data_IF_299012149968
#
_entry.id   IF_299012149968
#
_cell.length_a   1.000
_cell.length_b   1.000
_cell.length_c   1.000
_cell.angle_alpha   90.00
_cell.angle_beta   90.00
_cell.angle_gamma   90.00
#
_symmetry.space_group_name_H-M   'P 1'
#
loop_
_entity.id
_entity.type
_entity.pdbx_description
1 polymer ?
#
# COMPACT_ATOMS: atom_id res chain seq x y z
N UNK A 1 1.33 -25.11 -6.93
CA UNK A 1 1.25 -23.76 -6.43
C UNK A 1 1.93 -23.30 -5.86
N UNK A 2 2.72 -21.93 -5.97
CA UNK A 2 3.66 -21.37 -5.20
C UNK A 2 3.13 -21.47 -3.87
N UNK A 3 3.65 -21.62 -2.92
CA UNK A 3 3.34 -20.94 -1.69
C UNK A 3 3.63 -19.69 -0.93
N UNK A 4 2.87 -18.51 -0.87
CA UNK A 4 2.57 -17.28 -0.51
C UNK A 4 2.97 -17.44 0.86
N UNK A 5 4.04 -17.25 1.61
CA UNK A 5 4.36 -17.12 3.19
C UNK A 5 4.04 -15.47 3.47
N UNK A 6 3.28 -14.84 4.04
CA UNK A 6 2.92 -13.80 4.84
C UNK A 6 3.84 -13.28 6.02
N UNK A 7 4.57 -12.75 6.66
CA UNK A 7 4.97 -12.15 8.00
C UNK A 7 4.69 -11.05 7.58
N UNK A 8 3.64 -10.95 9.33
CA UNK A 8 2.96 -9.48 9.87
C UNK A 8 4.04 -8.77 10.43
N UNK A 9 4.73 -7.38 10.18
CA UNK A 9 5.40 -6.54 11.04
C UNK A 9 4.75 -5.49 11.80
N UNK A 10 5.24 -4.84 13.18
CA UNK A 10 4.94 -3.76 13.23
C UNK A 10 5.85 -2.39 12.65
N UNK A 11 5.08 -1.26 12.10
CA UNK A 11 6.07 0.21 12.37
C UNK A 11 5.98 0.72 13.72
N UNK A 12 6.82 1.77 13.62
CA UNK A 12 7.04 2.72 14.88
C UNK A 12 7.39 4.26 14.65
N UNK A 13 6.69 4.42 13.76
CA UNK A 13 7.14 5.69 12.92
C UNK A 13 7.05 6.71 14.24
N UNK A 14 7.81 7.99 14.27
CA UNK A 14 7.94 9.40 14.82
C UNK A 14 6.95 10.19 14.04
N UNK A 15 6.36 11.18 14.87
CA UNK A 15 6.06 12.15 14.32
C UNK A 15 5.82 12.68 13.28
N UNK A 16 6.92 13.07 12.88
CA UNK A 16 7.05 13.38 11.31
C UNK A 16 7.08 12.42 10.12
N UNK A 17 7.46 11.50 10.70
CA UNK A 17 8.10 10.40 9.14
C UNK A 17 6.68 9.96 9.52
N UNK A 18 5.31 9.74 10.45
CA UNK A 18 4.31 9.80 10.06
C UNK A 18 3.28 10.65 9.30
N UNK A 19 3.36 11.76 9.21
CA UNK A 19 3.01 12.45 8.40
C UNK A 19 3.58 12.43 6.79
N UNK A 20 5.05 12.44 6.91
CA UNK A 20 5.19 11.67 5.50
C UNK A 20 5.18 10.51 4.98
N UNK A 21 5.11 9.19 5.81
CA UNK A 21 4.75 7.99 5.15
C UNK A 21 2.66 8.07 4.85
N UNK A 22 2.03 8.98 5.82
CA UNK A 22 0.42 9.27 5.88
C UNK A 22 -0.11 9.78 4.25
N UNK A 23 0.85 10.87 3.86
CA UNK A 23 1.58 11.49 2.52
C UNK A 23 1.50 11.07 1.39
N UNK A 24 2.16 9.49 2.00
CA UNK A 24 2.94 8.89 0.32
C UNK A 24 1.80 7.94 0.11
N UNK A 25 1.03 7.75 1.68
CA UNK A 25 -0.10 6.14 1.34
C UNK A 25 -0.98 6.89 0.50
N UNK A 26 -1.75 8.27 0.88
CA UNK A 26 -2.98 8.82 0.44
C UNK A 26 -2.57 9.73 -0.89
N UNK A 27 -1.62 9.88 -1.83
CA UNK A 27 -0.94 9.90 -2.43
C UNK A 27 -0.68 8.74 -3.36
N UNK A 28 -0.23 7.99 -3.08
CA UNK A 28 -0.52 6.16 -3.77
C UNK A 28 -1.77 5.85 -3.92
N UNK A 29 -2.30 6.16 -3.05
CA UNK A 29 -3.97 5.28 -3.05
C UNK A 29 -4.67 6.46 -4.19
N UNK A 30 -4.23 7.50 -4.32
CA UNK A 30 -5.12 8.52 -5.38
C UNK A 30 -4.89 8.21 -6.78
N UNK A 31 -3.04 8.03 -7.03
CA UNK A 31 -3.07 7.22 -8.34
C UNK A 31 -3.58 5.89 -8.36
N UNK A 32 -3.82 5.17 -7.30
CA UNK A 32 -4.24 3.44 -7.62
C UNK A 32 -5.72 4.11 -7.75
N UNK A 33 -7.17 5.10 -7.85
CA UNK A 33 -8.02 4.85 -7.63
C UNK A 33 -8.61 5.72 -9.26
N UNK A 34 -6.90 6.80 -9.61
CA UNK A 34 -7.40 7.16 -11.24
C UNK A 34 -6.68 6.05 -11.87
N UNK A 35 -5.52 5.39 -11.74
CA UNK A 35 -5.48 4.38 -12.46
C UNK A 35 -6.59 3.32 -12.79
N UNK A 36 -7.17 3.06 -12.14
CA UNK A 36 -8.66 2.19 -12.14
C UNK A 36 -9.60 2.63 -12.28
N UNK A 37 -10.34 4.01 -12.83
CA UNK A 37 -11.25 4.90 -13.37
C UNK A 37 -10.58 4.66 -15.12
N UNK A 38 -9.11 5.18 -15.24
CA UNK A 38 -8.64 5.26 -16.57
C UNK A 38 -8.35 3.85 -17.20
N UNK A 39 -8.54 2.79 -16.46
CA UNK A 39 -8.14 1.16 -17.31
C UNK A 39 -9.92 1.21 -17.69
N UNK A 40 -10.47 1.41 -16.73
CA UNK A 40 -12.20 1.74 -17.56
C UNK A 40 -12.68 1.72 -18.71
N UNK A 41 -11.45 3.15 -18.90
CA UNK A 41 -12.09 3.42 -20.27
C UNK A 41 -11.35 3.17 -21.25
N UNK A 42 -10.19 1.99 -20.76
CA UNK A 42 -9.83 1.37 -21.72
C UNK A 42 -8.26 1.74 -22.05
N UNK A 43 -7.73 3.10 -21.07
CA UNK A 43 -6.24 3.05 -21.30
C UNK A 43 -5.50 1.79 -21.08
N UNK A 44 -4.00 1.64 -21.66
CA UNK A 44 -2.77 0.90 -21.75
C UNK A 44 -2.14 1.40 -20.23
N UNK A 45 -1.57 0.27 -19.73
CA UNK A 45 -0.52 0.60 -18.75
C UNK A 45 0.49 1.53 -18.86
N UNK A 46 1.23 1.12 -20.44
CA UNK A 46 2.09 2.20 -21.26
C UNK A 46 1.77 3.67 -20.67
N UNK A 47 0.60 4.23 -21.40
CA UNK A 47 0.10 5.29 -21.41
C UNK A 47 -0.30 5.88 -19.45
N UNK A 48 -1.11 5.18 -18.92
CA UNK A 48 -1.04 5.02 -17.52
C UNK A 48 0.37 5.69 -16.65
N UNK A 49 1.78 5.02 -17.37
CA UNK A 49 2.50 4.86 -16.48
C UNK A 49 2.91 6.21 -16.65
N UNK A 50 3.13 6.79 -18.28
CA UNK A 50 4.05 7.98 -18.24
C UNK A 50 3.21 9.39 -17.59
N UNK A 51 1.69 9.01 -18.01
CA UNK A 51 0.76 10.44 -17.76
C UNK A 51 1.35 10.44 -16.15
N UNK A 52 0.89 9.04 -14.76
CA UNK A 52 0.48 9.13 -13.75
C UNK A 52 1.88 9.47 -13.11
N UNK A 53 2.88 9.28 -13.51
CA UNK A 53 4.08 9.69 -12.74
C UNK A 53 4.51 11.26 -12.83
N UNK A 54 4.58 12.24 -13.41
CA UNK A 54 3.92 13.41 -13.43
C UNK A 54 3.02 13.87 -12.37
N UNK A 55 1.72 13.65 -12.76
CA UNK A 55 0.58 13.87 -12.06
C UNK A 55 0.74 13.82 -10.28
N UNK A 56 1.25 12.42 -9.77
CA UNK A 56 1.11 11.95 -8.84
C UNK A 56 2.15 12.55 -8.52
N UNK A 57 3.72 13.00 -8.68
CA UNK A 57 4.77 13.11 -8.54
C UNK A 57 5.82 11.81 -7.51
N UNK A 58 5.02 10.12 -8.27
CA UNK A 58 5.19 9.29 -7.99
C UNK A 58 6.37 8.59 -8.29
N UNK A 59 8.02 8.11 -8.30
CA UNK A 59 8.49 7.21 -9.06
C UNK A 59 7.69 5.92 -9.63
N UNK A 60 8.32 5.62 -10.90
CA UNK A 60 7.69 4.90 -11.98
C UNK A 60 7.25 3.04 -11.14
N UNK A 61 7.84 2.99 -9.81
CA UNK A 61 8.13 1.43 -9.66
C UNK A 61 6.55 1.75 -8.77
N UNK A 62 6.67 2.77 -8.13
CA UNK A 62 5.31 3.17 -7.51
C UNK A 62 4.18 3.27 -8.11
N UNK A 63 4.25 4.15 -8.99
CA UNK A 63 3.01 4.10 -10.67
C UNK A 63 2.81 2.57 -10.75
N UNK A 64 3.85 1.76 -11.22
CA UNK A 64 3.81 0.23 -11.84
C UNK A 64 2.83 0.02 -10.86
N UNK A 65 3.17 -0.40 -9.57
CA UNK A 65 2.05 -1.17 -8.52
C UNK A 65 1.06 -0.77 -8.42
N UNK A 66 0.51 0.41 -8.04
CA UNK A 66 -0.22 1.24 -8.26
C UNK A 66 -1.28 0.54 -9.34
N UNK A 67 -0.88 0.81 -10.49
CA UNK A 67 -1.62 0.48 -11.67
C UNK A 67 -1.74 -1.04 -11.68
N UNK A 68 -0.97 -1.79 -11.18
CA UNK A 68 -1.17 -3.23 -11.50
C UNK A 68 -2.16 -3.70 -10.01
N UNK A 69 -2.41 -3.01 -8.74
CA UNK A 69 -3.06 -3.28 -7.77
C UNK A 69 -4.46 -2.48 -8.52
N UNK A 70 -4.82 -1.97 -8.81
CA UNK A 70 -6.07 -1.51 -9.77
C UNK A 70 -6.55 -2.22 -11.20
N UNK A 71 -5.39 -2.58 -11.71
CA UNK A 71 -5.70 -3.89 -12.77
C UNK A 71 -6.28 -5.14 -12.05
N UNK A 72 -5.45 -5.84 -11.07
CA UNK A 72 -5.73 -6.46 -9.93
C UNK A 72 -7.86 -6.27 -9.27
N UNK A 73 -7.72 -5.63 -8.90
CA UNK A 73 -8.90 -4.92 -8.21
C UNK A 73 -10.24 -5.24 -9.27
N UNK A 74 -9.85 -4.49 -10.71
CA UNK A 74 -10.70 -4.63 -12.04
C UNK A 74 -11.20 -5.74 -12.34
N UNK A 75 -9.65 -6.59 -12.55
CA UNK A 75 -10.02 -8.35 -12.86
C UNK A 75 -10.91 -8.90 -11.83
N UNK A 76 -10.79 -8.82 -10.72
CA UNK A 76 -11.17 -9.31 -9.25
C UNK A 76 -13.01 -9.37 -9.49
N UNK A 77 -13.13 -8.03 -9.57
CA UNK A 77 -14.71 -7.44 -9.38
C UNK A 77 -15.18 -8.15 -10.70
N UNK A 78 -14.83 -8.16 -12.22
CA UNK A 78 -15.22 -8.77 -13.19
C UNK A 78 -15.53 -10.57 -13.52
N UNK A 79 -14.16 -11.27 -12.44
CA UNK A 79 -14.45 -12.09 -12.23
C UNK A 79 -15.49 -12.68 -11.10
N UNK A 80 -15.84 -12.19 -10.01
CA UNK A 80 -17.08 -11.79 -9.18
C UNK A 80 -18.65 -11.98 -9.92
N UNK A 81 -17.99 -11.43 -11.45
CA UNK A 81 -19.63 -11.14 -12.09
C UNK A 81 -20.29 -9.54 -11.47
N UNK A 82 -19.33 -8.81 -10.04
CA UNK A 82 -19.97 -7.36 -10.08
C UNK A 82 -19.79 -6.73 -11.53
N UNK A 83 -20.39 -5.34 -11.35
CA UNK A 83 -20.47 -3.83 -12.17
C UNK A 83 -19.34 -3.47 -11.56
N UNK A 84 -18.02 -2.93 -12.83
CA UNK A 84 -17.04 -2.68 -12.48
C UNK A 84 -16.86 -1.08 -11.89
N UNK A 85 -18.25 -0.58 -13.03
CA UNK A 85 -17.84 0.87 -13.07
C UNK A 85 -18.66 1.18 -11.37
N UNK A 86 -19.31 0.54 -10.65
CA UNK A 86 -19.69 0.22 -9.23
C UNK A 86 -18.77 0.39 -8.07
N UNK A 87 -17.74 -0.07 -8.20
CA UNK A 87 -16.93 -0.56 -7.66
C UNK A 87 -16.14 0.62 -6.24
N UNK A 88 -16.57 0.41 -4.84
CA UNK A 88 -16.26 1.49 -3.92
C UNK A 88 -14.67 1.21 -2.65
N UNK A 89 -14.10 2.19 -3.43
CA UNK A 89 -12.63 2.23 -2.78
C UNK A 89 -12.75 2.50 -0.65
N UNK A 90 -12.51 1.36 -0.24
CA UNK A 90 -12.49 1.75 1.30
C UNK A 90 -13.78 0.63 1.87
N UNK A 91 -14.23 -0.33 1.39
CA UNK A 91 -15.26 -1.06 1.51
C UNK A 91 -16.61 -0.94 1.68
N UNK A 92 -17.33 -1.36 0.54
CA UNK A 92 -18.90 -1.57 0.08
C UNK A 92 -19.61 -1.31 1.60
N UNK A 93 -19.19 -2.19 2.15
CA UNK A 93 -20.25 -2.36 3.05
C UNK A 93 -20.45 -0.86 4.51
N UNK A 94 -18.89 -0.73 5.14
CA UNK A 94 -18.47 0.38 5.75
C UNK A 94 -19.17 2.08 5.02
N UNK A 95 -19.08 2.11 3.58
CA UNK A 95 -19.13 3.26 3.24
C UNK A 95 -21.39 3.08 3.04
N UNK A 96 -21.73 2.03 3.12
CA UNK A 96 -23.68 1.83 3.28
C UNK A 96 -23.81 2.45 4.64
N UNK A 97 -23.19 1.37 5.41
CA UNK A 97 -23.35 1.78 7.02
C UNK A 97 -22.86 3.56 7.35
N UNK A 98 -21.72 3.94 7.15
CA UNK A 98 -21.48 5.48 7.10
C UNK A 98 -22.65 6.41 6.60
N UNK A 99 -23.81 6.22 5.25
CA UNK A 99 -24.82 6.58 5.00
C UNK A 99 -25.89 6.89 6.00
N UNK A 100 -25.77 5.69 6.60
CA UNK A 100 -27.07 5.83 7.93
C UNK A 100 -27.86 6.83 8.50
N UNK A 101 -28.68 6.85 8.80
CA UNK A 101 -29.05 8.32 9.25
C UNK A 101 -29.18 7.97 10.77
N UNK A 102 -29.14 6.86 11.70
CA UNK A 102 -29.33 6.06 13.14
C UNK A 102 -27.88 5.83 13.66
N UNK A 103 -27.23 6.79 13.32
CA UNK A 103 -25.45 6.41 13.55
C UNK A 103 -25.29 7.05 14.39
N UNK A 104 -24.95 6.85 15.62
CA UNK A 104 -24.34 7.91 16.80
C UNK A 104 -23.12 8.95 16.57
N UNK A 105 -22.81 9.76 16.92
CA UNK A 105 -21.82 10.52 16.40
C UNK A 105 -20.27 9.67 16.26
N UNK A 106 -20.26 8.95 18.00
CA UNK A 106 -18.91 8.19 18.58
C UNK A 106 -19.13 7.08 17.23
N UNK A 107 -19.63 6.38 16.96
CA UNK A 107 -20.07 5.58 15.79
C UNK A 107 -19.53 5.83 14.99
N UNK A 108 -20.01 6.98 13.62
CA UNK A 108 -19.76 7.89 13.08
C UNK A 108 -18.77 7.97 12.94
N UNK A 109 -17.72 8.69 13.71
CA UNK A 109 -16.39 8.83 13.85
C UNK A 109 -15.23 7.81 13.50
N UNK A 110 -16.00 6.87 14.41
CA UNK A 110 -14.60 5.21 14.27
C UNK A 110 -14.94 5.26 13.03
N UNK A 111 -16.20 4.81 12.22
CA UNK A 111 -16.46 4.10 10.81
C UNK A 111 -15.80 4.99 9.70
N UNK A 112 -15.95 6.40 10.04
CA UNK A 112 -15.31 7.75 9.34
C UNK A 112 -13.35 7.09 9.43
N UNK A 113 -13.06 7.12 10.46
CA UNK A 113 -11.61 6.42 10.79
C UNK A 113 -11.56 5.57 10.39
N UNK A 114 -12.27 4.50 9.91
CA UNK A 114 -12.04 3.02 9.46
C UNK A 114 -11.87 3.34 7.79
N UNK A 115 -12.49 3.57 7.50
CA UNK A 115 -13.05 3.98 6.00
C UNK A 115 -12.03 5.05 5.31
N UNK A 116 -11.14 5.95 5.99
CA UNK A 116 -9.83 6.49 5.49
C UNK A 116 -8.54 5.63 5.94
N UNK A 117 -8.45 5.09 6.90
CA UNK A 117 -7.74 4.15 6.92
C UNK A 117 -7.63 2.87 5.56
N UNK A 118 -8.98 2.16 5.44
CA UNK A 118 -9.38 1.42 4.42
C UNK A 118 -8.95 2.08 2.88
N UNK A 119 -8.93 3.27 2.80
CA UNK A 119 -8.93 3.72 1.84
C UNK A 119 -7.99 4.36 0.92
N UNK A 120 -7.40 5.09 2.09
CA UNK A 120 -5.69 6.12 1.88
C UNK A 120 -4.73 5.52 2.56
N UNK A 121 -4.83 4.90 3.24
CA UNK A 121 -3.84 4.18 4.56
C UNK A 121 -2.97 2.86 3.99
N UNK A 122 -3.34 2.26 2.94
CA UNK A 122 -2.50 1.78 2.15
C UNK A 122 -1.13 1.94 1.17
N UNK A 123 -0.06 1.09 1.29
CA UNK A 123 0.64 0.91 0.19
C UNK A 123 1.29 -0.09 -0.28
N UNK A 124 1.20 -0.10 -1.47
CA UNK A 124 1.84 -1.85 -1.97
C UNK A 124 3.21 -1.41 -2.49
N UNK A 125 4.40 -2.55 -2.59
CA UNK A 125 5.42 -2.29 -3.49
C UNK A 125 6.40 -3.77 -3.51
N UNK A 126 6.34 -4.43 -5.08
CA UNK A 126 7.05 -5.62 -5.44
C UNK A 126 8.10 -5.47 -5.44
N UNK A 127 8.97 -6.49 -5.01
CA UNK A 127 10.28 -6.71 -5.20
C UNK A 127 10.69 -6.92 -6.45
N UNK A 128 11.92 -6.75 -7.13
CA UNK A 128 12.64 -7.44 -8.07
C UNK A 128 13.67 -8.37 -8.02
N UNK A 129 13.57 -9.33 -8.76
CA UNK A 129 15.21 -9.67 -8.20
C UNK A 129 16.38 -8.96 -9.12
N UNK A 130 16.29 -8.45 -10.28
CA UNK A 130 17.21 -7.90 -10.84
C UNK A 130 17.72 -6.64 -10.54
N UNK A 131 16.71 -6.01 -9.20
CA UNK A 131 17.38 -5.05 -8.73
C UNK A 131 17.41 -5.25 -7.27
N UNK A 132 17.75 -6.57 -7.23
CA UNK A 132 18.47 -6.75 -5.47
C UNK A 132 17.51 -6.73 -4.13
N UNK A 133 15.73 -7.23 -4.85
CA UNK A 133 14.87 -7.16 -3.68
C UNK A 133 13.37 -6.04 -4.19
N UNK A 134 13.39 -5.17 -2.81
CA UNK A 134 12.27 -4.19 -2.67
C UNK A 134 12.91 -2.86 -2.86
N UNK A 135 12.97 -2.34 -3.83
CA UNK A 135 13.86 -0.71 -3.78
C UNK A 135 13.27 0.35 -2.93
N UNK A 136 11.73 0.49 -3.08
CA UNK A 136 10.65 1.05 -2.60
C UNK A 136 10.93 1.01 -1.21
N UNK A 137 10.00 -0.42 -0.59
CA UNK A 137 10.11 -0.79 0.68
C UNK A 137 11.27 -2.10 1.12
N UNK A 138 12.31 -1.24 1.48
CA UNK A 138 13.21 -2.42 2.09
C UNK A 138 13.85 -2.60 3.70
N UNK A 139 13.41 -3.56 3.90
CA UNK A 139 14.22 -4.45 5.55
C UNK A 139 15.56 -3.86 5.39
N UNK A 140 16.11 -3.69 6.13
CA UNK A 140 17.63 -3.07 6.56
C UNK A 140 17.55 -4.12 8.28
N UNK A 141 18.93 -3.79 8.28
CA UNK A 141 19.58 -4.42 9.66
C UNK A 141 20.63 -3.19 9.99
N UNK A 142 20.41 -2.79 11.50
CA UNK A 142 21.51 -2.06 11.76
C UNK A 142 21.37 -2.11 13.17
N UNK A 143 22.74 -2.70 13.68
CA UNK A 143 22.91 -2.68 15.24
C UNK A 143 21.78 -3.56 15.85
N UNK A 144 21.24 -4.72 15.06
CA UNK A 144 20.77 -5.88 15.79
C UNK A 144 19.73 -5.22 15.61
N UNK A 145 19.00 -4.40 15.38
CA UNK A 145 17.80 -3.74 15.18
C UNK A 145 17.20 -3.75 13.60
N UNK A 146 16.11 -4.02 13.15
CA UNK A 146 15.55 -4.15 11.96
C UNK A 146 14.40 -2.48 12.02
N UNK A 147 15.02 -2.19 10.44
CA UNK A 147 13.98 -1.11 10.10
C UNK A 147 13.68 -1.32 8.60
N UNK A 148 12.38 -0.68 8.48
CA UNK A 148 11.96 -0.41 6.82
C UNK A 148 12.41 0.88 6.77
N UNK A 149 13.24 1.32 5.13
CA UNK A 149 13.58 1.59 4.74
C UNK A 149 12.27 2.19 3.41
N UNK A 150 11.84 3.29 3.61
CA UNK A 150 10.57 3.60 2.54
C UNK A 150 11.35 4.94 1.96
N UNK A 151 11.50 4.86 0.37
CA UNK A 151 11.74 5.99 -0.17
C UNK A 151 10.09 6.60 -0.54
N UNK A 152 10.70 7.97 -0.38
CA UNK A 152 9.21 8.51 -0.82
C UNK A 152 9.77 9.70 -1.50
N UNK A 153 10.49 9.62 -3.01
CA UNK A 153 10.57 10.06 -4.13
C UNK A 153 12.13 11.02 -3.81
N UNK A 154 12.52 11.77 -4.58
CA UNK A 154 13.44 12.38 -4.76
C UNK A 154 14.68 11.92 -4.02
N UNK A 155 15.52 10.99 -4.20
CA UNK A 155 16.25 10.83 -3.18
C UNK A 155 16.23 10.79 -1.74
N UNK A 156 14.84 10.84 -1.10
CA UNK A 156 14.68 10.68 0.09
C UNK A 156 14.21 9.61 0.45
N UNK A 157 14.41 9.04 1.18
CA UNK A 157 14.39 7.99 2.53
C UNK A 157 13.66 7.95 3.90
N UNK A 158 12.43 7.64 3.95
CA UNK A 158 12.53 7.27 5.67
C UNK A 158 12.98 6.03 6.64
N UNK A 159 13.22 5.96 7.51
CA UNK A 159 14.30 4.61 8.41
C UNK A 159 12.89 4.46 9.58
N UNK A 160 11.95 3.87 9.77
CA UNK A 160 11.20 3.39 10.39
C UNK A 160 11.36 1.79 10.94
N UNK A 161 11.42 2.11 12.80
CA UNK A 161 11.56 0.93 13.36
C UNK A 161 10.67 0.07 12.82
N UNK A 162 11.09 -1.66 12.71
CA UNK A 162 9.88 -2.36 12.60
C UNK A 162 10.52 -3.48 13.41
N UNK A 163 9.44 -4.33 13.99
CA UNK A 163 9.52 -5.18 14.92
C UNK A 163 7.79 -6.19 14.30
N UNK A 164 8.59 -7.58 14.32
CA UNK A 164 8.12 -9.08 14.09
C UNK A 164 7.64 -9.57 15.19
N UNK A 165 6.99 -10.44 16.00
CA UNK A 165 6.58 -11.75 17.22
C UNK A 165 6.58 -12.88 16.37
N UNK A 166 6.87 -13.17 14.71
CA UNK A 166 6.12 -13.81 13.87
C UNK A 166 8.04 -14.97 14.07
N UNK A 167 7.55 -16.07 14.94
CA UNK A 167 8.72 -17.04 15.10
C UNK A 167 9.89 -17.47 14.39
N UNK A 168 9.57 -17.62 12.86
CA UNK A 168 10.80 -17.20 11.68
C UNK A 168 11.04 -16.11 11.08
N UNK A 169 10.79 -14.60 12.09
CA UNK A 169 11.28 -13.65 11.44
C UNK A 169 13.00 -13.21 11.26
N UNK A 170 13.52 -14.00 11.90
CA UNK A 170 15.34 -13.92 11.51
C UNK A 170 15.20 -14.48 10.07
N UNK A 171 14.81 -15.88 9.98
CA UNK A 171 14.94 -16.43 8.63
C UNK A 171 14.35 -15.36 7.40
N UNK A 172 13.41 -15.14 7.55
CA UNK A 172 12.95 -14.34 6.63
C UNK A 172 13.75 -12.91 6.49
N UNK A 173 14.12 -12.72 7.56
CA UNK A 173 14.75 -10.90 7.34
C UNK A 173 15.90 -11.52 6.78
N UNK A 174 16.74 -12.59 6.66
CA UNK A 174 18.14 -12.99 6.77
C UNK A 174 18.09 -13.05 4.86
N UNK A 175 16.96 -13.94 4.54
CA UNK A 175 16.76 -13.93 2.96
C UNK A 175 16.35 -12.34 1.95
N UNK A 176 15.32 -11.50 2.93
CA UNK A 176 14.96 -10.63 2.67
C UNK A 176 16.52 -9.25 2.69
N UNK A 177 17.44 -10.00 3.53
CA UNK A 177 18.74 -8.82 3.27
C UNK A 177 19.76 -9.36 2.42
N UNK A 178 20.08 -10.89 1.97
CA UNK A 178 20.22 -11.64 0.92
C UNK A 178 19.98 -11.25 -0.23
N UNK A 179 19.41 -10.07 -0.60
CA UNK A 179 18.68 -9.71 -2.05
C UNK A 179 17.59 -10.85 -2.69
N UNK A 180 17.24 -11.66 -1.84
CA UNK A 180 15.24 -12.49 -2.08
C UNK A 180 14.90 -11.11 -2.76
N UNK A 181 13.80 -11.76 -3.89
CA UNK A 181 12.48 -10.52 -4.05
C UNK A 181 11.17 -10.61 -2.90
N UNK A 182 11.04 -9.87 -2.28
CA UNK A 182 9.58 -9.67 -1.56
C UNK A 182 9.02 -8.42 -1.86
N UNK A 183 7.58 -9.27 -1.80
CA UNK A 183 6.61 -7.71 -1.62
C UNK A 183 5.86 -7.22 -0.79
N UNK A 184 5.87 -5.52 0.11
CA UNK A 184 5.29 -5.49 1.56
C UNK A 184 4.23 -4.41 1.35
N UNK A 185 3.57 -4.88 1.62
CA UNK A 185 1.88 -4.56 1.35
C UNK A 185 1.99 -3.44 3.12
N UNK A 186 1.93 -2.28 3.21
CA UNK A 186 1.62 -1.11 4.45
C UNK A 186 0.52 -1.16 4.99
N UNK A 187 -0.06 -0.98 6.11
CA UNK A 187 -1.64 -1.02 6.22
C UNK A 187 -1.72 0.09 7.70
N UNK A 188 -2.49 0.92 7.50
CA UNK A 188 -2.22 1.94 8.34
C UNK A 188 -3.84 1.27 9.32
N UNK A 189 -3.72 1.13 10.64
CA UNK A 189 -4.75 0.69 11.39
C UNK A 189 -5.45 1.11 12.55
N UNK A 190 -5.89 2.39 12.99
CA UNK A 190 -6.28 2.71 14.09
C UNK A 190 -5.33 3.59 14.51
N UNK A 191 -4.39 4.12 13.42
CA UNK A 191 -3.10 5.04 13.61
C UNK A 191 -2.04 4.20 13.74
N UNK A 192 -1.86 3.11 13.89
CA UNK A 192 -0.80 2.12 13.83
C UNK A 192 -0.82 1.61 12.43
N UNK A 193 0.65 1.11 11.97
CA UNK A 193 1.18 0.52 11.13
C UNK A 193 1.66 -0.26 10.90
#
# INVERSE_FOLDING_TARGET
MKQIITIQARLFPKKEEKECLDNLMRNWNSCKRYAYNRLLEGKTRKELKKELQQMFNLNSRYVDDAILEASEVLQSTKELGENPRKVIFGGKDLFFELKSKHLCIKQRQKYKKEWEDKRKGTLFSRGDKTKQGNLNLRVIEEKGQFFLRINTGNRKWLFIQLKSSHKKWRKFAEAMLNSCPYSIRLQRKNNKY
#
